data_IF_730696273909
#
_entry.id   IF_730696273909
#
_cell.length_a   1.000
_cell.length_b   1.000
_cell.length_c   1.000
_cell.angle_alpha   90.00
_cell.angle_beta   90.00
_cell.angle_gamma   90.00
#
_symmetry.space_group_name_H-M   'P 1'
#
loop_
_entity.id
_entity.type
_entity.pdbx_description
1 polymer ?
#
# COMPACT_ATOMS: atom_id res chain seq x y z
N UNK A 1 45.87 -7.52 -16.50
CA UNK A 1 45.41 -7.13 -15.92
C UNK A 1 44.21 -6.42 -15.70
N UNK A 2 42.84 -6.75 -16.10
CA UNK A 2 42.10 -5.73 -16.17
C UNK A 2 41.37 -5.78 -15.02
N UNK A 3 41.69 -4.19 -14.93
CA UNK A 3 40.60 -3.76 -13.52
C UNK A 3 39.48 -4.06 -13.77
N UNK A 4 38.56 -5.02 -12.50
CA UNK A 4 37.39 -5.32 -12.02
C UNK A 4 36.70 -3.88 -11.79
N UNK A 5 35.78 -3.31 -12.59
CA UNK A 5 34.38 -2.31 -12.65
C UNK A 5 34.18 -3.16 -11.48
N UNK A 6 33.97 -3.01 -10.27
CA UNK A 6 33.42 -2.60 -8.95
C UNK A 6 31.69 -2.61 -9.95
N UNK A 7 30.92 -3.25 -10.13
CA UNK A 7 29.32 -2.83 -10.89
C UNK A 7 28.66 -2.49 -9.12
N UNK A 8 28.72 -0.95 -9.41
CA UNK A 8 27.97 0.02 -8.61
C UNK A 8 26.38 -0.89 -8.16
N UNK A 9 26.26 -1.91 -6.95
CA UNK A 9 25.09 -2.58 -6.45
C UNK A 9 24.57 -1.59 -6.16
N UNK A 10 23.08 -1.94 -7.06
CA UNK A 10 21.98 -0.81 -7.03
C UNK A 10 21.76 -0.77 -5.65
N UNK A 11 21.69 1.20 -5.20
CA UNK A 11 21.79 1.55 -3.81
C UNK A 11 20.16 1.39 -3.96
N UNK A 12 19.56 1.09 -3.63
CA UNK A 12 17.27 0.98 -3.44
C UNK A 12 17.10 -0.25 -4.84
N UNK A 13 15.58 0.43 -4.56
CA UNK A 13 14.29 -0.41 -4.79
C UNK A 13 14.28 0.04 -6.43
N UNK A 14 13.99 -0.44 -7.44
CA UNK A 14 13.70 0.00 -8.68
C UNK A 14 12.54 0.54 -9.02
N UNK A 15 12.29 1.18 -9.56
CA UNK A 15 10.98 1.66 -10.24
C UNK A 15 10.16 0.26 -11.42
N UNK A 16 9.51 -0.16 -10.85
CA UNK A 16 8.98 -1.52 -10.93
C UNK A 16 8.37 -1.51 -12.74
N UNK A 17 7.60 -0.08 -13.54
CA UNK A 17 7.06 -0.01 -14.20
C UNK A 17 8.86 -0.30 -15.51
N UNK A 18 9.70 0.61 -14.89
CA UNK A 18 10.62 0.65 -15.28
C UNK A 18 11.45 -0.74 -16.17
N UNK A 19 11.51 -1.78 -15.45
CA UNK A 19 12.24 -3.03 -15.23
C UNK A 19 11.22 -4.12 -15.92
N UNK A 20 9.84 -3.58 -15.82
CA UNK A 20 9.09 -4.29 -17.31
C UNK A 20 9.24 -3.61 -18.39
N UNK A 21 8.96 -2.70 -18.80
CA UNK A 21 9.54 -1.83 -19.95
C UNK A 21 10.74 -2.01 -20.55
N UNK A 22 12.09 -2.44 -19.76
CA UNK A 22 13.10 -2.61 -20.21
C UNK A 22 13.96 -3.98 -20.66
N UNK A 23 12.61 -5.11 -20.48
CA UNK A 23 12.55 -6.23 -20.49
C UNK A 23 13.53 -6.90 -19.65
N UNK A 24 13.47 -6.23 -18.72
CA UNK A 24 14.27 -7.41 -17.45
C UNK A 24 13.62 -8.47 -17.17
N UNK A 25 12.05 -8.62 -17.32
CA UNK A 25 11.06 -9.12 -17.10
C UNK A 25 10.55 -10.02 -18.03
N UNK A 26 11.49 -10.09 -18.96
CA UNK A 26 10.99 -11.03 -20.09
C UNK A 26 11.85 -12.26 -19.86
N UNK A 27 12.21 -12.75 -19.11
CA UNK A 27 12.92 -14.06 -18.94
C UNK A 27 11.69 -14.57 -17.81
N UNK A 28 11.03 -13.97 -16.78
CA UNK A 28 9.83 -14.35 -15.89
C UNK A 28 8.92 -14.70 -17.09
N UNK A 29 8.79 -13.36 -17.61
CA UNK A 29 7.51 -13.82 -19.01
C UNK A 29 7.34 -15.22 -19.60
N UNK A 30 8.60 -15.76 -19.98
CA UNK A 30 9.02 -17.20 -20.01
C UNK A 30 8.73 -18.25 -19.36
N UNK A 31 8.43 -18.19 -18.61
CA UNK A 31 8.09 -18.87 -17.33
C UNK A 31 6.52 -19.08 -17.58
N UNK A 32 5.42 -19.73 -17.99
CA UNK A 32 4.58 -19.93 -17.99
C UNK A 32 3.82 -19.11 -16.43
N UNK A 33 2.82 -18.65 -16.88
CA UNK A 33 2.13 -18.12 -15.48
C UNK A 33 1.41 -19.18 -14.53
N UNK A 34 1.27 -19.23 -13.51
CA UNK A 34 0.90 -19.99 -12.70
C UNK A 34 -0.44 -20.71 -13.29
N UNK A 35 -1.14 -21.23 -13.17
CA UNK A 35 -2.97 -21.59 -13.58
C UNK A 35 -3.67 -20.81 -12.03
N UNK A 36 -4.59 -19.71 -13.00
CA UNK A 36 -5.37 -18.52 -12.32
C UNK A 36 -6.25 -19.20 -11.47
N UNK A 37 -7.02 -20.62 -11.71
CA UNK A 37 -7.55 -21.41 -11.43
C UNK A 37 -7.42 -22.28 -10.47
N UNK A 38 -6.06 -22.51 -9.93
CA UNK A 38 -5.50 -23.48 -8.74
C UNK A 38 -6.26 -23.29 -7.54
N UNK A 39 -6.84 -22.28 -7.13
CA UNK A 39 -7.87 -22.15 -6.07
C UNK A 39 -8.96 -21.48 -6.07
N UNK A 40 -9.42 -22.16 -7.33
CA UNK A 40 -11.24 -21.90 -7.85
C UNK A 40 -12.03 -22.37 -7.11
N UNK A 41 -11.45 -23.83 -7.28
CA UNK A 41 -12.86 -24.17 -6.22
C UNK A 41 -13.26 -24.32 -4.92
N UNK A 42 -11.99 -23.55 -4.59
CA UNK A 42 -11.46 -23.70 -2.79
C UNK A 42 -12.38 -22.63 -2.45
N UNK A 43 -12.24 -21.24 -3.57
CA UNK A 43 -12.57 -19.83 -3.90
C UNK A 43 -13.96 -19.90 -3.77
N UNK A 44 -14.55 -20.36 -4.63
CA UNK A 44 -16.33 -21.00 -5.28
C UNK A 44 -17.27 -21.58 -3.75
N UNK A 45 -16.21 -22.22 -3.07
CA UNK A 45 -16.73 -22.59 -1.59
C UNK A 45 -17.06 -21.55 -0.63
N UNK A 46 -16.17 -20.80 -0.19
CA UNK A 46 -16.33 -19.59 0.27
C UNK A 46 -17.63 -19.33 0.79
N UNK A 47 -18.18 -18.85 1.46
CA UNK A 47 -19.53 -18.09 1.42
C UNK A 47 -19.26 -16.59 0.98
N UNK A 48 -20.05 -16.34 -0.36
CA UNK A 48 -20.15 -15.01 -1.14
C UNK A 48 -21.33 -13.84 -0.65
N UNK A 49 -20.71 -12.88 -0.61
CA UNK A 49 -21.67 -11.62 0.01
C UNK A 49 -21.56 -10.67 -1.47
N UNK A 50 -22.85 -10.61 -2.19
CA UNK A 50 -23.13 -9.65 -3.20
C UNK A 50 -22.75 -8.19 -2.67
N UNK A 51 -22.25 -7.04 -3.20
CA UNK A 51 -21.61 -5.77 -2.81
C UNK A 51 -21.09 -4.91 -3.78
N UNK A 52 -20.56 -4.24 -3.56
CA UNK A 52 -19.92 -2.99 -4.73
C UNK A 52 -18.81 -3.77 -4.94
N UNK A 53 -17.77 -4.54 -4.25
CA UNK A 53 -17.19 -5.38 -4.81
C UNK A 53 -17.62 -6.64 -4.10
N UNK A 54 -17.70 -7.74 -5.01
CA UNK A 54 -18.51 -9.23 -4.55
C UNK A 54 -16.95 -9.84 -3.69
N UNK A 55 -17.75 -9.94 -2.42
CA UNK A 55 -16.68 -10.92 -1.57
C UNK A 55 -16.78 -12.41 -1.29
N UNK A 56 -15.26 -12.86 -0.90
CA UNK A 56 -15.65 -14.13 -0.58
C UNK A 56 -15.23 -14.22 1.05
N UNK A 57 -16.05 -14.56 1.95
CA UNK A 57 -15.23 -14.79 3.03
C UNK A 57 -14.22 -16.28 3.42
N UNK A 58 -12.99 -15.35 4.00
CA UNK A 58 -11.57 -16.38 3.68
C UNK A 58 -11.03 -16.18 5.46
N UNK A 59 -11.10 -17.25 6.01
CA UNK A 59 -10.27 -17.01 7.54
C UNK A 59 -10.39 -15.69 8.49
N UNK A 60 -11.38 -15.45 8.26
CA UNK A 60 -12.20 -14.18 9.14
C UNK A 60 -12.17 -13.00 8.51
N UNK A 61 -12.05 -12.63 7.48
CA UNK A 61 -11.54 -11.56 6.33
C UNK A 61 -12.91 -12.06 4.94
N UNK A 62 -13.54 -10.82 4.33
CA UNK A 62 -14.09 -10.51 3.11
C UNK A 62 -13.08 -9.92 1.62
N UNK A 63 -12.59 -11.04 1.51
CA UNK A 63 -11.69 -10.89 0.29
C UNK A 63 -12.37 -10.40 -0.77
N UNK A 64 -12.19 -9.21 -1.56
CA UNK A 64 -12.68 -9.53 -2.96
C UNK A 64 -12.81 -10.47 -4.00
N UNK A 65 -13.59 -10.56 -4.56
CA UNK A 65 -13.71 -12.54 -4.94
C UNK A 65 -12.92 -12.62 -6.06
N UNK A 66 -12.43 -11.68 -6.79
CA UNK A 66 -11.55 -11.07 -7.87
C UNK A 66 -9.75 -11.75 -7.11
N UNK A 67 -9.79 -10.81 -6.20
CA UNK A 67 -8.38 -11.34 -5.71
C UNK A 67 -8.05 -12.41 -4.57
N UNK A 68 -9.44 -12.70 -4.33
CA UNK A 68 -9.25 -14.29 -3.49
C UNK A 68 -8.06 -15.19 -3.74
N UNK A 69 -8.52 -15.80 -4.56
CA UNK A 69 -7.33 -17.02 -5.14
C UNK A 69 -5.78 -16.59 -4.70
N UNK A 70 -5.41 -15.18 -5.21
CA UNK A 70 -4.34 -14.66 -5.39
C UNK A 70 -4.04 -14.32 -3.86
N UNK A 71 -4.39 -13.95 -2.90
CA UNK A 71 -4.64 -13.48 -1.51
C UNK A 71 -4.11 -15.14 -1.43
N UNK A 72 -4.84 -15.81 -1.14
CA UNK A 72 -4.70 -17.28 -0.98
C UNK A 72 -2.99 -18.02 -1.64
N UNK A 73 -3.02 -17.41 -2.92
CA UNK A 73 -1.67 -17.78 -3.08
C UNK A 73 -0.44 -17.35 -2.69
N UNK A 74 -0.27 -15.55 -2.46
CA UNK A 74 0.84 -14.98 -1.53
C UNK A 74 0.33 -15.70 -0.35
N UNK A 75 -0.29 -16.16 0.76
CA UNK A 75 -0.09 -16.16 1.75
C UNK A 75 0.45 -17.67 1.98
N UNK A 76 0.67 -18.24 0.78
CA UNK A 76 0.95 -19.94 0.93
C UNK A 76 2.73 -20.16 0.07
N UNK A 77 2.93 -19.25 -0.73
CA UNK A 77 4.13 -19.04 -1.29
C UNK A 77 5.32 -18.06 -1.44
N UNK A 78 4.50 -16.67 -1.10
CA UNK A 78 5.42 -15.53 -1.09
C UNK A 78 6.73 -15.68 -0.09
N UNK A 79 7.68 -16.04 -0.51
CA UNK A 79 9.01 -15.96 0.39
C UNK A 79 9.69 -14.44 0.39
N UNK A 80 9.75 -13.91 1.38
CA UNK A 80 10.53 -13.00 2.13
C UNK A 80 11.97 -12.46 1.70
N UNK A 81 12.46 -11.56 1.04
CA UNK A 81 14.28 -11.09 1.46
C UNK A 81 14.03 -10.59 2.67
N UNK A 82 15.42 -10.79 3.21
CA UNK A 82 15.81 -9.61 5.01
C UNK A 82 15.11 -8.53 4.63
N UNK A 83 15.83 -7.63 3.20
CA UNK A 83 15.91 -6.18 3.10
C UNK A 83 14.54 -6.11 2.33
N UNK A 84 13.79 -6.62 2.06
CA UNK A 84 12.11 -6.73 1.28
C UNK A 84 11.94 -5.57 2.96
N UNK A 85 10.38 -4.46 1.80
CA UNK A 85 9.86 -3.93 2.71
C UNK A 85 8.18 -3.90 2.06
N UNK A 86 7.51 -4.39 3.00
CA UNK A 86 5.80 -4.44 2.58
C UNK A 86 4.94 -3.45 3.37
N UNK A 87 4.42 -2.26 1.90
CA UNK A 87 4.31 -1.44 2.44
C UNK A 87 2.15 -2.00 2.28
N UNK A 88 2.21 -1.49 3.72
CA UNK A 88 0.50 -2.41 3.76
C UNK A 88 -0.70 -0.54 4.52
N UNK A 89 -1.73 -1.21 3.86
CA UNK A 89 -2.91 -0.33 4.69
C UNK A 89 -3.85 -1.17 3.82
N UNK A 90 -5.39 -1.04 4.85
CA UNK A 90 -6.27 -1.15 4.61
C UNK A 90 -6.91 0.16 3.14
N UNK A 91 -7.37 -0.43 1.83
CA UNK A 91 -7.38 0.86 0.98
C UNK A 91 -7.88 1.96 1.75
N UNK A 92 -7.17 3.24 1.06
CA UNK A 92 -7.64 4.14 1.01
C UNK A 92 -7.39 4.95 2.13
N UNK A 93 -6.63 4.33 3.25
CA UNK A 93 -5.79 5.02 4.30
C UNK A 93 -4.38 5.99 3.89
N UNK A 94 -4.84 6.11 2.80
CA UNK A 94 -2.87 6.97 2.38
C UNK A 94 -1.96 5.81 1.69
N UNK A 95 -2.49 4.77 1.03
CA UNK A 95 -1.43 3.93 -0.05
C UNK A 95 -0.77 4.86 -0.90
N UNK A 96 -1.46 5.69 -1.43
CA UNK A 96 -0.40 6.22 -2.79
C UNK A 96 0.59 7.18 -2.25
N UNK A 97 -0.11 7.82 -0.72
CA UNK A 97 1.04 8.72 -0.54
C UNK A 97 2.29 7.46 0.59
N UNK A 98 1.90 6.89 1.06
CA UNK A 98 2.72 6.47 1.66
C UNK A 98 4.27 5.28 0.64
N UNK A 99 3.19 4.79 -0.50
CA UNK A 99 4.29 4.77 -1.78
C UNK A 99 5.30 5.36 -2.11
N UNK A 100 4.32 7.03 -2.69
CA UNK A 100 5.52 7.77 -2.55
C UNK A 100 6.38 8.19 -2.11
N UNK A 101 6.46 8.29 -0.79
CA UNK A 101 7.21 8.51 0.36
C UNK A 101 7.98 7.38 0.81
N UNK A 102 7.37 6.60 0.46
CA UNK A 102 8.65 5.00 1.08
C UNK A 102 9.63 4.78 -0.65
N UNK A 103 8.89 5.40 -1.60
CA UNK A 103 9.72 4.95 -2.69
C UNK A 103 10.92 6.05 -2.74
N UNK A 104 10.42 6.84 -2.51
CA UNK A 104 11.44 8.31 -3.07
C UNK A 104 12.62 8.43 -1.34
N UNK A 105 12.10 7.98 -0.27
CA UNK A 105 13.22 8.31 0.79
C UNK A 105 14.18 6.84 0.46
N UNK A 106 13.77 5.87 0.05
CA UNK A 106 14.28 4.38 -0.29
C UNK A 106 15.51 4.79 -1.55
N UNK A 107 15.13 5.39 -2.60
CA UNK A 107 16.01 5.76 -3.37
C UNK A 107 16.55 7.06 -3.86
N UNK A 108 16.82 7.93 -2.74
CA UNK A 108 16.73 9.15 -2.56
C UNK A 108 18.66 9.46 -3.20
N UNK A 109 19.27 7.95 -3.51
CA UNK A 109 20.59 8.04 -3.78
C UNK A 109 21.15 8.15 -4.94
N UNK A 110 20.47 7.11 -5.92
CA UNK A 110 19.89 6.94 -7.26
C UNK A 110 18.88 7.38 -8.08
N UNK A 111 17.86 8.36 -7.53
CA UNK A 111 17.67 9.36 -7.64
C UNK A 111 16.99 10.38 -6.57
N UNK A 112 17.80 11.50 -6.78
CA UNK A 112 17.48 12.79 -5.69
C UNK A 112 16.44 13.47 -5.82
N UNK A 113 15.74 13.75 -4.99
CA UNK A 113 14.53 14.28 -4.91
C UNK A 113 14.53 15.66 -5.16
N UNK A 114 15.61 16.82 -5.12
CA UNK A 114 15.77 17.78 -5.70
C UNK A 114 17.85 17.91 -5.69
N UNK A 115 18.16 18.43 -5.72
CA UNK A 115 19.59 19.13 -5.59
C UNK A 115 20.95 18.57 -6.89
N UNK A 116 20.50 18.61 -8.36
CA UNK A 116 21.75 18.80 -8.88
C UNK A 116 21.07 19.15 -10.69
N UNK A 117 20.21 19.92 -10.87
CA UNK A 117 19.94 20.94 -11.86
C UNK A 117 19.54 20.49 -13.00
N UNK A 118 18.89 19.19 -12.78
CA UNK A 118 18.03 18.09 -13.82
C UNK A 118 16.50 18.12 -13.21
N UNK A 119 15.61 18.32 -13.24
CA UNK A 119 14.30 18.56 -12.28
C UNK A 119 13.57 16.87 -13.14
N UNK A 120 13.82 16.40 -14.51
CA UNK A 120 13.20 15.50 -15.28
C UNK A 120 13.20 13.90 -14.93
N UNK A 121 14.49 13.92 -14.03
CA UNK A 121 14.57 12.34 -13.93
C UNK A 121 13.91 10.99 -12.57
N UNK A 122 13.61 12.17 -11.40
CA UNK A 122 12.86 11.35 -10.37
C UNK A 122 11.89 10.44 -11.28
N UNK A 123 12.07 9.21 -11.06
CA UNK A 123 10.59 8.64 -11.35
C UNK A 123 9.39 8.57 -11.00
N UNK A 124 9.03 9.04 -9.93
CA UNK A 124 7.72 9.75 -9.70
C UNK A 124 7.17 10.98 -10.02
N UNK A 125 8.18 11.40 -11.11
CA UNK A 125 7.56 12.97 -11.64
C UNK A 125 6.99 12.32 -13.53
N UNK A 126 7.31 10.94 -13.80
CA UNK A 126 7.23 10.10 -15.12
C UNK A 126 6.02 9.19 -14.59
N UNK A 127 6.13 8.76 -13.62
CA UNK A 127 5.19 7.22 -12.83
C UNK A 127 4.26 7.53 -11.94
N UNK A 128 2.97 6.89 -12.30
CA UNK A 128 1.91 7.42 -11.06
C UNK A 128 2.75 6.77 -9.84
N UNK A 129 2.79 6.52 -8.14
CA UNK A 129 3.52 5.65 -7.51
C UNK A 129 2.86 4.30 -7.18
N UNK A 130 2.14 3.96 -7.66
CA UNK A 130 1.14 2.63 -8.36
C UNK A 130 2.32 1.93 -9.17
N UNK A 131 2.60 2.65 -10.08
CA UNK A 131 3.56 2.04 -11.36
C UNK A 131 5.08 1.63 -10.77
N UNK A 132 5.49 2.48 -9.56
CA UNK A 132 6.86 2.01 -9.28
C UNK A 132 6.67 1.08 -7.97
N UNK A 133 6.00 0.48 -7.31
CA UNK A 133 5.78 -0.66 -6.64
C UNK A 133 4.51 -1.14 -6.97
N UNK A 134 5.07 -2.62 -7.24
CA UNK A 134 4.17 -3.76 -7.77
C UNK A 134 3.23 -3.85 -6.40
N UNK A 135 1.81 -3.96 -6.95
CA UNK A 135 0.88 -4.29 -6.06
C UNK A 135 0.40 -6.37 -6.31
N UNK A 136 1.12 -6.87 -4.47
CA UNK A 136 0.88 -8.53 -4.55
C UNK A 136 -0.04 -8.90 -4.99
N UNK A 137 -1.29 -8.49 -5.01
CA UNK A 137 -2.64 -8.84 -5.20
C UNK A 137 -2.59 -9.03 -7.09
N UNK A 138 -2.38 -8.40 -7.32
CA UNK A 138 -2.48 -7.99 -9.05
C UNK A 138 -1.69 -9.30 -9.30
N UNK A 139 -0.21 -9.12 -8.83
CA UNK A 139 0.87 -10.19 -9.62
C UNK A 139 0.59 -12.11 -9.43
N UNK A 140 -0.22 -12.54 -7.89
CA UNK A 140 -0.49 -13.57 -7.60
C UNK A 140 -1.61 -14.06 -8.10
N UNK A 141 -3.17 -13.01 -8.12
CA UNK A 141 -3.87 -13.19 -9.09
C UNK A 141 -3.74 -13.52 -10.94
N UNK A 142 -3.21 -13.04 -11.35
CA UNK A 142 -2.62 -13.15 -12.87
C UNK A 142 -1.38 -14.14 -12.70
N UNK A 143 -1.28 -15.09 -11.62
CA UNK A 143 -0.15 -15.56 -11.82
C UNK A 143 1.19 -15.68 -12.36
N UNK A 144 1.79 -14.04 -12.00
CA UNK A 144 2.74 -13.62 -12.38
C UNK A 144 3.85 -13.22 -11.32
N UNK A 145 3.96 -14.23 -10.19
CA UNK A 145 4.84 -13.80 -8.98
C UNK A 145 6.16 -13.76 -8.93
N UNK A 146 6.61 -14.77 -10.88
CA UNK A 146 7.89 -14.82 -10.54
C UNK A 146 8.13 -13.49 -11.17
N UNK A 147 7.77 -12.53 -11.48
CA UNK A 147 7.96 -11.09 -12.06
C UNK A 147 8.79 -10.55 -10.92
N UNK A 148 8.35 -10.49 -9.20
CA UNK A 148 8.71 -10.43 -7.90
C UNK A 148 10.08 -11.20 -7.41
N UNK A 149 10.32 -12.23 -7.84
CA UNK A 149 11.34 -12.62 -7.97
C UNK A 149 12.71 -12.01 -8.95
N UNK A 150 12.59 -10.98 -10.15
CA UNK A 150 13.31 -11.15 -10.64
C UNK A 150 13.75 -9.57 -10.78
N UNK A 151 13.20 -8.56 -9.30
CA UNK A 151 13.31 -7.25 -9.12
C UNK A 151 14.49 -7.72 -8.45
N UNK A 152 15.62 -6.67 -8.29
CA UNK A 152 16.88 -6.68 -7.71
C UNK A 152 15.96 -5.89 -5.70
N UNK A 153 17.06 -6.43 -4.72
CA UNK A 153 17.21 -6.30 -3.55
C UNK A 153 17.68 -4.47 -3.17
N UNK A 154 16.89 -4.05 -2.18
CA UNK A 154 15.95 -4.48 -1.68
C UNK A 154 14.40 -4.71 -2.53
N UNK A 155 13.39 -5.16 -1.89
CA UNK A 155 12.35 -4.55 -2.85
C UNK A 155 11.31 -3.86 -1.81
N UNK A 156 10.81 -3.03 -2.43
CA UNK A 156 9.67 -2.30 -2.04
C UNK A 156 8.15 -2.92 -2.55
N UNK A 157 7.46 -3.66 -1.76
CA UNK A 157 5.90 -4.23 -2.41
C UNK A 157 5.13 -3.44 -1.57
N UNK A 158 4.07 -3.95 -2.11
CA UNK A 158 2.31 -3.53 -1.36
C UNK A 158 1.35 -4.44 -1.58
N UNK A 159 0.43 -4.25 -0.35
CA UNK A 159 -0.78 -5.16 -0.46
C UNK A 159 -1.35 -4.52 0.60
N UNK A 160 -2.87 -4.64 0.52
CA UNK A 160 -3.84 -4.71 1.05
C UNK A 160 -4.35 -5.94 2.12
N UNK A 161 -3.46 -7.05 2.13
CA UNK A 161 -3.46 -8.26 2.43
C UNK A 161 -3.78 -8.11 4.39
N UNK A 162 -5.01 -8.60 4.76
CA UNK A 162 -4.77 -8.22 6.56
C UNK A 162 -3.46 -9.07 7.11
N UNK A 163 -3.27 -8.64 8.17
CA UNK A 163 -1.95 -9.41 9.17
C UNK A 163 -2.29 -11.32 9.27
N UNK A 164 -3.47 -11.72 9.74
CA UNK A 164 -3.13 -12.59 9.58
C UNK A 164 -3.27 -13.76 8.23
N UNK A 165 -3.44 -13.32 7.41
CA UNK A 165 -3.42 -13.77 5.87
C UNK A 165 -2.06 -13.76 5.21
N UNK A 166 -1.13 -12.38 5.96
CA UNK A 166 -0.22 -12.78 5.69
C UNK A 166 0.98 -13.95 5.48
N UNK A 167 1.94 -13.89 4.79
CA UNK A 167 2.72 -15.40 4.83
C UNK A 167 3.44 -15.50 5.99
N UNK A 168 3.31 -16.72 7.03
CA UNK A 168 4.37 -17.27 7.93
C UNK A 168 5.71 -16.82 8.29
N UNK A 169 5.90 -16.42 6.74
CA UNK A 169 7.49 -15.76 6.71
C UNK A 169 7.67 -14.53 6.92
N UNK A 170 6.27 -13.65 6.88
CA UNK A 170 6.54 -12.29 7.36
C UNK A 170 6.26 -11.99 8.61
N UNK A 171 5.33 -13.18 9.01
CA UNK A 171 4.45 -12.54 10.26
C UNK A 171 5.52 -13.63 11.74
N UNK A 172 6.05 -14.98 11.27
CA UNK A 172 6.20 -15.83 12.31
C UNK A 172 8.00 -15.33 12.65
N UNK A 173 8.64 -15.43 11.77
CA UNK A 173 10.01 -15.33 12.02
C UNK A 173 10.78 -14.15 12.19
N UNK A 174 12.18 -14.03 13.14
CA UNK A 174 12.74 -12.91 13.85
C UNK A 174 13.80 -12.77 12.37
N UNK A 175 13.84 -13.30 10.94
CA UNK A 175 14.38 -13.10 10.10
C UNK A 175 14.07 -12.37 8.87
N UNK A 176 12.75 -12.09 9.22
CA UNK A 176 11.79 -12.24 7.89
C UNK A 176 11.54 -10.38 7.51
N UNK A 177 11.22 -9.96 6.87
CA UNK A 177 10.97 -8.73 5.97
C UNK A 177 10.50 -7.78 6.92
N UNK A 178 10.40 -5.74 6.61
CA UNK A 178 10.08 -5.06 7.45
C UNK A 178 8.54 -4.92 6.87
N UNK A 179 7.65 -4.45 7.52
CA UNK A 179 5.92 -4.29 7.41
C UNK A 179 6.05 -2.78 7.76
N UNK A 180 5.69 -1.90 6.79
CA UNK A 180 5.38 -0.21 7.22
C UNK A 180 3.44 -0.92 7.00
N UNK A 181 3.02 -0.50 8.02
CA UNK A 181 1.43 0.12 7.84
C UNK A 181 0.52 1.60 8.36
N UNK A 182 -0.15 1.54 7.38
CA UNK A 182 -0.65 3.61 7.54
C UNK A 182 -2.23 2.90 7.89
N UNK A 183 -2.36 3.36 8.96
CA UNK A 183 -3.96 3.66 9.29
C UNK A 183 -4.34 5.01 8.76
N UNK A 184 -6.05 5.50 8.84
CA UNK A 184 -6.20 6.13 8.91
C UNK A 184 -8.02 6.59 9.69
N UNK A 185 -8.78 7.81 10.12
CA UNK A 185 -10.01 7.72 10.71
C UNK A 185 -11.12 6.65 9.55
N UNK A 186 -11.12 5.68 10.07
CA UNK A 186 -12.63 4.83 9.33
C UNK A 186 -13.43 5.73 9.10
N UNK A 187 -14.26 6.79 9.69
CA UNK A 187 -15.17 7.74 8.93
C UNK A 187 -14.60 8.83 7.52
N UNK A 188 -13.18 8.90 7.79
CA UNK A 188 -12.39 9.65 6.67
C UNK A 188 -12.07 8.89 5.08
N UNK A 189 -11.87 7.44 5.75
CA UNK A 189 -11.46 6.24 5.25
C UNK A 189 -12.81 5.67 4.34
N UNK A 190 -13.83 6.06 5.07
CA UNK A 190 -15.15 5.41 4.24
C UNK A 190 -15.92 6.70 3.18
N UNK A 191 -15.31 7.63 3.85
CA UNK A 191 -15.72 8.76 2.62
C UNK A 191 -14.67 8.53 1.26
N UNK A 192 -13.58 8.24 1.58
CA UNK A 192 -12.32 8.05 0.47
C UNK A 192 -13.17 7.12 -0.04
N UNK A 193 -13.19 6.28 0.27
CA UNK A 193 -13.13 4.72 -0.52
C UNK A 193 -14.75 4.76 -1.07
N UNK A 194 -16.02 5.82 -0.85
CA UNK A 194 -17.23 6.11 -1.21
C UNK A 194 -16.98 6.80 -2.83
N UNK A 195 -16.22 7.87 -2.89
CA UNK A 195 -15.78 8.23 -3.74
C UNK A 195 -14.87 7.65 -5.08
N UNK A 196 -14.05 7.20 -4.42
CA UNK A 196 -13.13 6.45 -5.13
C UNK A 196 -13.95 5.25 -6.02
N UNK A 197 -14.43 4.30 -5.53
CA UNK A 197 -15.64 3.31 -5.93
C UNK A 197 -16.31 4.04 -7.17
N UNK A 198 -16.66 5.15 -6.27
CA UNK A 198 -18.22 6.02 -7.72
C UNK A 198 -17.40 6.17 -8.91
N UNK A 199 -16.25 6.09 -9.03
CA UNK A 199 -15.44 6.71 -10.29
C UNK A 199 -15.87 5.69 -11.49
N UNK A 200 -16.18 4.11 -10.80
CA UNK A 200 -16.09 3.04 -11.67
C UNK A 200 -17.63 2.50 -11.49
N UNK A 201 -18.54 2.92 -10.56
CA UNK A 201 -20.26 2.89 -10.10
C UNK A 201 -20.86 4.05 -9.39
N UNK A 202 -21.39 4.49 -10.54
CA UNK A 202 -21.40 5.84 -10.60
C UNK A 202 -22.83 6.04 -9.50
N UNK A 203 -23.90 5.20 -8.91
CA UNK A 203 -25.26 4.66 -8.80
C UNK A 203 -24.46 4.02 -7.36
N UNK A 204 -23.33 3.89 -6.77
CA UNK A 204 -23.16 3.53 -5.38
C UNK A 204 -23.90 4.17 -4.27
N UNK A 205 -24.52 3.72 -3.23
CA UNK A 205 -25.05 4.30 -2.53
C UNK A 205 -23.99 4.27 -1.34
N UNK A 206 -24.04 5.64 -0.76
CA UNK A 206 -23.15 6.36 0.41
C UNK A 206 -22.92 5.33 2.13
N UNK A 207 -24.95 5.50 1.92
CA UNK A 207 -25.32 4.59 3.22
C UNK A 207 -25.31 2.57 3.02
N UNK A 208 -25.29 2.51 1.89
CA UNK A 208 -24.72 0.89 1.85
C UNK A 208 -22.82 0.94 2.15
N UNK A 209 -22.19 1.92 1.75
CA UNK A 209 -20.95 1.49 1.80
C UNK A 209 -20.30 1.63 3.68
N UNK A 210 -21.34 2.95 4.19
CA UNK A 210 -21.23 3.01 5.61
C UNK A 210 -21.98 1.69 6.40
N UNK A 211 -22.77 1.05 5.43
CA UNK A 211 -23.52 -0.70 6.24
C UNK A 211 -22.61 -1.44 5.84
N UNK A 212 -22.08 -2.17 5.30
CA UNK A 212 -20.71 -2.38 5.08
C UNK A 212 -19.68 -2.82 5.67
N UNK A 213 -19.44 -1.38 6.13
CA UNK A 213 -17.90 -0.93 6.92
C UNK A 213 -19.03 -1.85 8.49
N UNK A 214 -19.50 -0.79 8.94
CA UNK A 214 -20.58 -1.02 10.23
C UNK A 214 -20.81 -2.73 10.73
N UNK A 215 -21.37 -3.67 9.60
CA UNK A 215 -21.22 -4.80 9.67
C UNK A 215 -20.45 -5.75 9.36
N UNK A 216 -19.09 -4.99 9.20
CA UNK A 216 -17.60 -5.73 8.75
C UNK A 216 -17.81 -6.90 7.61
N UNK A 217 -18.79 -6.30 6.61
CA UNK A 217 -18.25 -6.95 5.10
C UNK A 217 -17.86 -6.58 4.40
N UNK A 218 -17.12 -5.17 4.68
CA UNK A 218 -16.62 -4.23 3.34
C UNK A 218 -15.46 -5.44 2.87
N UNK A 219 -15.17 -4.88 1.64
CA UNK A 219 -13.94 -5.30 1.02
C UNK A 219 -12.46 -5.43 2.03
N UNK A 220 -11.62 -6.62 2.18
CA UNK A 220 -10.51 -6.66 2.89
C UNK A 220 -11.36 -6.44 4.56
N UNK A 221 -12.33 -6.57 4.75
CA UNK A 221 -12.94 -6.00 6.04
C UNK A 221 -13.21 -7.41 6.86
N UNK A 222 -13.26 -8.07 8.21
CA UNK A 222 -13.80 -6.57 9.31
C UNK A 222 -12.51 -5.46 9.40
N UNK A 223 -12.71 -4.08 9.28
CA UNK A 223 -11.79 -2.81 9.15
C UNK A 223 -10.62 -2.89 10.24
N UNK A 224 -11.40 -2.83 11.36
CA UNK A 224 -11.35 -3.03 12.73
C UNK A 224 -10.54 -4.37 13.32
N UNK A 225 -10.34 -5.60 12.62
CA UNK A 225 -9.81 -6.48 12.73
C UNK A 225 -8.50 -6.38 12.01
N UNK A 226 -8.67 -5.37 10.89
CA UNK A 226 -7.61 -5.40 9.77
C UNK A 226 -6.43 -4.36 10.47
N UNK A 227 -7.23 -3.80 10.95
CA UNK A 227 -6.26 -2.04 11.61
C UNK A 227 -5.39 -2.88 12.79
N UNK A 228 -6.05 -3.76 13.55
CA UNK A 228 -6.01 -4.32 15.13
C UNK A 228 -4.85 -5.62 14.69
N UNK A 229 -4.32 -6.04 13.78
CA UNK A 229 -3.92 -7.17 13.39
C UNK A 229 -2.81 -6.38 12.96
N UNK A 230 -2.14 -5.26 12.38
CA UNK A 230 -1.12 -4.51 12.56
C UNK A 230 -0.97 -3.67 13.68
N UNK A 231 -2.01 -3.54 14.62
CA UNK A 231 -1.12 -2.24 15.71
C UNK A 231 -1.00 -3.63 16.81
N UNK A 232 -1.79 -4.60 16.93
CA UNK A 232 0.07 -5.41 17.94
C UNK A 232 0.73 -6.14 16.99
N UNK A 233 0.66 -6.25 16.11
CA UNK A 233 1.95 -6.60 15.56
C UNK A 233 3.36 -5.11 15.86
N UNK A 234 2.79 -4.26 15.48
CA UNK A 234 3.48 -3.36 16.01
C UNK A 234 4.33 -3.24 17.56
N UNK A 235 3.45 -3.40 18.06
CA UNK A 235 3.58 -3.56 19.53
C UNK A 235 3.74 -4.56 20.16
N UNK A 236 4.39 -5.57 19.76
CA UNK A 236 5.09 -7.25 19.86
C UNK A 236 5.99 -7.19 19.17
N UNK A 237 6.42 -6.84 17.85
CA UNK A 237 7.80 -6.74 16.56
C UNK A 237 7.63 -5.34 16.45
N UNK A 238 8.26 -4.35 17.10
CA UNK A 238 8.21 -2.85 16.61
C UNK A 238 9.57 -2.76 16.02
N UNK A 239 10.29 -3.65 15.79
CA UNK A 239 11.60 -4.06 14.93
C UNK A 239 11.19 -4.16 13.62
N UNK A 240 9.84 -5.24 13.51
CA UNK A 240 9.73 -5.75 11.83
C UNK A 240 8.66 -5.16 11.44
N UNK A 241 7.44 -3.77 12.26
CA UNK A 241 6.26 -3.81 11.70
C UNK A 241 6.15 -2.26 12.62
N UNK A 242 5.95 -1.31 11.29
CA UNK A 242 6.08 0.51 12.09
C UNK A 242 4.54 0.20 11.25
N UNK A 243 4.20 0.85 12.29
CA UNK A 243 2.21 1.35 12.43
C UNK A 243 2.27 2.95 12.34
N UNK A 244 1.65 3.60 11.46
CA UNK A 244 1.57 5.35 11.04
C UNK A 244 0.13 5.26 11.13
N UNK A 245 -0.27 6.77 11.14
CA UNK A 245 -1.21 7.31 11.35
C UNK A 245 -1.23 8.38 9.91
N UNK A 246 -2.61 8.43 9.30
CA UNK A 246 -2.70 9.11 8.10
C UNK A 246 -2.20 10.67 8.76
N UNK A 247 -3.26 11.11 9.63
CA UNK A 247 -3.31 12.16 10.49
C UNK A 247 -2.10 12.91 10.94
N UNK A 248 -1.33 11.96 11.64
CA UNK A 248 0.11 12.18 11.79
C UNK A 248 0.82 12.47 10.33
N UNK A 249 1.18 11.84 9.71
CA UNK A 249 1.78 12.00 8.45
C UNK A 249 1.28 13.64 8.11
N UNK A 250 -0.23 13.80 7.91
CA UNK A 250 -0.60 15.15 7.84
C UNK A 250 -0.16 16.61 8.71
N UNK A 251 0.42 16.00 9.87
CA UNK A 251 1.14 16.93 11.27
C UNK A 251 2.31 17.07 11.21
N UNK A 252 3.24 16.04 10.71
CA UNK A 252 4.28 16.63 10.28
C UNK A 252 4.88 15.08 9.39
N UNK A 253 5.05 15.51 8.51
CA UNK A 253 5.43 14.33 7.04
C UNK A 253 6.84 14.38 7.53
N UNK A 254 7.72 15.51 7.74
CA UNK A 254 9.01 15.55 7.93
C UNK A 254 9.36 14.54 9.26
N UNK A 255 8.85 14.09 10.09
CA UNK A 255 9.33 13.29 11.47
C UNK A 255 8.91 12.17 10.77
N UNK A 256 8.01 11.81 10.05
CA UNK A 256 7.42 10.14 9.69
C UNK A 256 8.64 9.75 8.83
N UNK A 257 9.06 10.76 7.81
CA UNK A 257 9.70 10.32 6.63
C UNK A 257 10.86 9.88 7.51
N UNK A 258 12.15 10.57 8.19
CA UNK A 258 12.64 9.91 8.79
C UNK A 258 12.50 8.70 10.10
N UNK A 259 11.32 8.56 10.63
CA UNK A 259 11.05 7.43 11.63
C UNK A 259 11.68 5.93 10.37
N UNK A 260 10.48 6.08 9.59
CA UNK A 260 10.34 5.33 8.29
C UNK A 260 11.45 5.44 7.67
N UNK A 261 12.41 5.79 7.19
CA UNK A 261 13.64 5.65 6.62
C UNK A 261 14.45 4.90 7.05
N UNK A 262 14.75 5.37 8.21
CA UNK A 262 15.36 4.55 9.86
C UNK A 262 14.78 2.91 9.52
N UNK A 263 13.53 2.83 9.64
CA UNK A 263 13.03 1.72 9.64
C UNK A 263 12.91 0.86 8.82
N UNK A 264 13.07 1.64 7.45
CA UNK A 264 13.19 0.88 6.25
C UNK A 264 15.12 0.36 6.26
N UNK A 265 16.06 1.03 7.10
CA UNK A 265 17.31 0.12 6.94
C UNK A 265 18.09 1.53 6.05
N UNK A 266 17.85 2.68 6.08
CA UNK A 266 17.92 3.47 5.47
C UNK A 266 17.98 4.96 5.57
N UNK A 267 18.43 5.01 7.23
CA UNK A 267 18.41 6.63 7.87
C UNK A 267 18.74 7.67 6.71
N UNK A 268 18.27 8.52 7.25
CA UNK A 268 19.15 10.30 6.72
C UNK A 268 20.39 10.46 6.86
N UNK A 269 21.40 10.43 6.18
CA UNK A 269 22.61 10.94 6.69
C UNK A 269 22.24 12.59 7.17
N UNK A 270 23.43 12.81 8.07
CA UNK A 270 24.26 14.39 9.08
C UNK A 270 24.33 15.09 7.50
N UNK A 271 24.73 15.02 6.31
CA UNK A 271 24.55 15.65 5.34
C UNK A 271 23.48 15.61 4.42
N UNK A 272 23.14 14.84 4.41
CA UNK A 272 21.49 14.64 3.35
C UNK A 272 20.38 15.53 4.56
N UNK A 273 20.45 15.14 5.67
CA UNK A 273 19.40 16.18 6.38
C UNK A 273 20.11 17.68 6.26
N UNK A 274 21.43 18.01 6.13
CA UNK A 274 21.54 19.37 6.23
C UNK A 274 21.56 20.29 4.80
N UNK A 275 21.44 19.04 3.82
CA UNK A 275 21.29 19.52 2.68
C UNK A 275 19.48 19.44 2.49
N UNK A 276 18.61 19.30 3.32
CA UNK A 276 17.46 19.30 3.14
C UNK A 276 16.51 18.24 2.57
N UNK A 277 17.40 17.14 2.55
CA UNK A 277 16.66 15.76 1.74
C UNK A 277 15.57 15.19 2.16
N UNK A 278 15.07 15.54 3.26
CA UNK A 278 13.72 15.08 4.39
C UNK A 278 12.75 16.05 3.60
N UNK A 279 13.42 17.22 3.42
CA UNK A 279 12.02 18.53 2.75
C UNK A 279 11.99 18.55 1.12
N UNK A 280 12.92 17.90 0.94
CA UNK A 280 12.75 18.12 -0.48
C UNK A 280 12.10 16.11 -0.92
N UNK A 281 11.85 15.10 -0.19
CA UNK A 281 11.43 13.95 -0.05
C UNK A 281 9.40 14.55 -0.02
N UNK A 282 9.16 15.32 1.03
CA UNK A 282 7.98 15.49 1.33
C UNK A 282 8.05 16.53 0.72
N UNK A 283 8.24 17.34 0.01
CA UNK A 283 8.19 18.11 -1.09
C UNK A 283 7.60 17.78 -2.54
N UNK A 284 8.31 16.72 -2.98
CA UNK A 284 8.24 16.20 -4.11
C UNK A 284 7.13 14.94 -4.16
N UNK A 285 6.99 14.28 -2.74
CA UNK A 285 5.62 13.50 -2.24
C UNK A 285 4.65 14.32 -1.82
N UNK A 286 4.26 15.71 -1.80
CA UNK A 286 3.45 16.41 -1.39
C UNK A 286 2.37 16.06 -2.34
N UNK A 287 0.55 16.40 -1.62
CA UNK A 287 -0.51 16.07 -2.48
C UNK A 287 -0.49 16.98 -3.25
N UNK A 288 -0.29 18.36 -3.88
CA UNK A 288 -0.86 19.05 -4.23
C UNK A 288 -0.12 19.02 -5.67
N UNK A 289 1.54 18.47 -5.16
CA UNK A 289 2.85 18.37 -6.43
C UNK A 289 2.33 17.18 -7.26
N UNK A 290 1.76 16.12 -6.20
CA UNK A 290 1.51 14.96 -6.85
C UNK A 290 -0.02 14.66 -7.98
N UNK A 291 -0.82 15.83 -6.86
CA UNK A 291 -2.02 15.79 -8.23
C UNK A 291 -1.86 16.42 -9.46
N UNK A 292 -0.93 17.25 -9.55
CA UNK A 292 -0.41 18.34 -10.53
C UNK A 292 0.60 17.66 -11.45
N UNK A 293 1.06 16.39 -11.23
CA UNK A 293 1.72 16.03 -12.54
C UNK A 293 0.34 15.16 -13.73
N UNK A 294 1.04 15.66 -15.20
CA UNK A 294 0.15 14.63 -15.65
C UNK A 294 0.24 13.44 -15.61
N UNK A 295 0.87 12.57 -15.15
CA UNK A 295 1.11 11.12 -15.30
C UNK A 295 -0.10 11.04 -14.05
N UNK A 296 -0.24 11.61 -13.40
CA UNK A 296 -1.08 11.26 -12.11
C UNK A 296 -2.71 11.86 -12.23
N UNK A 297 -3.06 12.44 -13.81
CA UNK A 297 -4.40 13.23 -14.38
C UNK A 297 -4.54 12.41 -15.21
N UNK A 298 -4.24 11.92 -16.22
CA UNK A 298 -4.41 11.02 -17.48
C UNK A 298 -3.93 9.47 -17.46
N UNK A 299 -5.06 8.43 -17.46
CA UNK A 299 -4.74 7.18 -17.83
C UNK A 299 -5.35 6.60 -16.89
N UNK A 300 -5.09 5.43 -16.62
CA UNK A 300 -5.47 4.31 -15.29
C UNK A 300 -4.42 3.31 -14.66
N UNK A 301 -4.60 3.01 -13.57
CA UNK A 301 -3.87 2.05 -13.06
C UNK A 301 -4.71 0.84 -11.91
N UNK A 302 -4.33 -0.01 -11.95
CA UNK A 302 -4.52 -1.35 -11.82
C UNK A 302 -5.08 -2.25 -12.53
N UNK A 303 -4.66 -3.40 -12.71
CA UNK A 303 -4.75 -4.44 -13.55
C UNK A 303 -6.39 -4.99 -13.20
N UNK A 304 -7.12 -5.01 -11.56
CA UNK A 304 -8.60 -5.36 -11.86
C UNK A 304 -9.17 -3.99 -11.74
N UNK A 305 -10.35 -3.99 -12.59
CA UNK A 305 -11.44 -2.65 -12.47
C UNK A 305 -10.61 -1.28 -12.85
N UNK A 306 -9.91 -1.50 -13.36
CA UNK A 306 -9.02 -0.30 -13.75
C UNK A 306 -9.37 0.85 -13.15
N UNK A 307 -8.87 1.52 -12.40
CA UNK A 307 -8.97 3.18 -11.91
C UNK A 307 -8.30 3.90 -12.58
N UNK A 308 -9.39 5.38 -13.45
CA UNK A 308 -8.75 6.92 -13.33
C UNK A 308 -7.21 6.73 -12.42
N UNK A 309 -5.86 7.54 -12.77
CA UNK A 309 -5.65 7.88 -12.21
C UNK A 309 -5.66 8.88 -11.34
N UNK A 310 -6.70 10.15 -12.00
CA UNK A 310 -7.21 10.95 -10.88
C UNK A 310 -7.80 10.97 -9.69
N UNK A 311 -8.64 9.76 -9.74
CA UNK A 311 -9.31 9.44 -8.84
C UNK A 311 -8.61 8.73 -7.99
N UNK A 312 -7.31 8.40 -7.82
CA UNK A 312 -6.01 8.79 -6.23
C UNK A 312 -6.15 9.80 -5.56
N UNK A 313 -6.32 11.17 -6.24
CA UNK A 313 -6.30 12.13 -6.03
C UNK A 313 -7.09 13.11 -5.65
N UNK A 314 -8.05 12.92 -4.43
CA UNK A 314 -9.09 13.89 -4.07
C UNK A 314 -8.91 15.05 -3.64
N UNK A 315 -9.15 14.91 -2.15
CA UNK A 315 -9.17 16.12 -1.31
C UNK A 315 -7.66 16.03 -0.43
N UNK A 316 -7.19 15.42 0.17
CA UNK A 316 -6.01 15.00 0.96
C UNK A 316 -5.57 15.43 2.42
N UNK A 317 -7.01 15.51 2.85
CA UNK A 317 -7.41 16.27 4.44
C UNK A 317 -7.50 15.12 5.24
N UNK A 318 -7.41 15.57 6.94
CA UNK A 318 -8.24 15.24 7.43
C UNK A 318 -9.90 15.79 7.79
N UNK A 319 -10.78 14.83 8.23
CA UNK A 319 -12.09 15.30 8.78
C UNK A 319 -12.83 15.40 7.72
N UNK A 320 -12.77 15.26 6.37
CA UNK A 320 -14.03 15.43 5.42
C UNK A 320 -15.28 14.99 5.74
N UNK A 321 -14.99 14.14 6.25
CA UNK A 321 -15.94 13.02 6.97
C UNK A 321 -17.39 14.01 7.54
N UNK A 322 -17.11 14.95 8.22
CA UNK A 322 -18.22 16.20 8.77
C UNK A 322 -18.98 16.41 7.55
N UNK A 323 -17.97 16.51 5.89
CA UNK A 323 -18.79 16.88 5.66
C UNK A 323 -19.40 16.15 4.37
N UNK A 324 -20.03 15.01 4.95
CA UNK A 324 -20.68 14.00 4.05
C UNK A 324 -21.68 12.97 5.15
N UNK A 325 -21.14 12.85 6.61
CA UNK A 325 -21.49 12.25 7.68
C UNK A 325 -22.56 12.81 8.06
N UNK A 326 -23.97 12.41 8.62
CA UNK A 326 -24.69 12.70 9.74
C UNK A 326 -24.15 12.72 11.23
N UNK A 327 -24.53 13.19 11.60
CA UNK A 327 -23.95 13.04 13.19
C UNK A 327 -23.94 11.83 13.96
N UNK A 328 -25.24 11.37 13.33
CA UNK A 328 -25.93 9.56 13.75
C UNK A 328 -24.89 8.55 13.31
N UNK A 329 -24.43 9.28 12.08
CA UNK A 329 -24.06 7.76 10.63
C UNK A 329 -22.03 7.87 11.29
N UNK A 330 -22.28 9.41 12.11
CA UNK A 330 -20.85 9.23 12.25
C UNK A 330 -20.48 8.70 14.19
N UNK A 331 -21.15 9.12 14.33
CA UNK A 331 -21.48 8.53 15.90
C UNK A 331 -21.66 7.07 16.03
N UNK A 332 -22.50 6.54 15.29
CA UNK A 332 -22.63 4.84 14.76
C UNK A 332 -21.20 4.14 14.63
N UNK A 333 -20.40 4.73 13.53
CA UNK A 333 -18.98 4.28 13.42
C UNK A 333 -18.71 4.48 14.54
N UNK A 334 -18.04 5.25 15.22
CA UNK A 334 -17.53 5.78 16.15
C UNK A 334 -17.23 4.97 17.58
N UNK A 335 -18.76 4.80 18.01
CA UNK A 335 -19.45 3.38 18.68
C UNK A 335 -19.09 2.46 18.31
N UNK A 336 -18.76 2.11 17.06
CA UNK A 336 -18.46 0.66 16.80
C UNK A 336 -16.49 0.33 16.80
N UNK A 337 -16.17 1.22 16.58
CA UNK A 337 -14.93 1.30 16.42
C UNK A 337 -14.05 1.47 17.94
N UNK A 338 -14.76 2.25 18.67
CA UNK A 338 -14.26 2.57 20.22
C UNK A 338 -14.70 1.36 21.07
N UNK A 339 -15.65 0.53 21.07
CA UNK A 339 -15.57 -0.54 21.57
C UNK A 339 -14.97 -1.72 20.53
N UNK A 340 -14.86 -1.92 19.58
CA UNK A 340 -13.51 -2.94 19.18
C UNK A 340 -12.35 -2.77 19.72
N UNK A 341 -11.93 -1.35 19.89
CA UNK A 341 -10.36 -0.76 19.97
C UNK A 341 -10.60 -0.71 21.30
N UNK A 342 -11.56 -1.41 22.35
CA UNK A 342 -10.96 -1.19 24.03
C UNK A 342 -9.99 -1.95 24.19
N UNK A 343 -8.91 -1.38 25.38
CA UNK A 343 -8.11 -2.08 25.66
C UNK A 343 -7.38 -2.20 24.80
N UNK A 344 -7.14 -2.15 23.64
CA UNK A 344 -5.81 -2.09 22.59
C UNK A 344 -4.63 -1.13 22.38
N UNK A 345 -4.84 -0.18 23.46
CA UNK A 345 -4.36 1.39 23.44
C UNK A 345 -3.92 1.87 22.03
N UNK A 346 -4.69 1.54 21.15
CA UNK A 346 -5.05 2.29 19.88
C UNK A 346 -5.82 3.64 20.10
N UNK A 347 -5.66 4.65 19.51
CA UNK A 347 -6.18 5.87 19.79
C UNK A 347 -6.55 6.05 17.87
N UNK A 348 -7.00 6.47 17.73
CA UNK A 348 -7.25 7.43 15.87
C UNK A 348 -7.88 8.41 16.43
N UNK A 349 -7.45 9.51 16.09
CA UNK A 349 -8.26 11.39 15.93
C UNK A 349 -9.31 11.64 15.55
#
# INVERSE_FOLDING_TARGET
>A
MAAAAASAAATGPVPFKDVEDDGTLAAAAARAPLPKEEFGDLVAALPRKEQFLDGRFYQGFWLPEHYAPGIIAFQRRFTPRTEDVVLVSYPKCGTTWLKALAFAAMTRAAYPPAAAGDHHHHPLLRLNPHDCIPFVEDFFTDGHEAKLDMLPSPRLINTHTPYPLLPETVTGGDDGCKVVYICRDPKDMVVSLYHFMRRLQPDLSFAGVVDSVADGTVPFGPMWDHILGYWRASISRPDRVLFLKYEDLLRDAGEHVRAMARFMGRPFSAAEEAAGAVASVVELCSFEKMKGLEVNRRGTAGSYKSMPRDAFFRKGVAGDWANHMSPETAARLDGIFRDRFRGTGLTIP
#
